data_IF_006749484745
#
_entry.id   IF_006749484745
#
_cell.length_a   1.000
_cell.length_b   1.000
_cell.length_c   1.000
_cell.angle_alpha   90.00
_cell.angle_beta   90.00
_cell.angle_gamma   90.00
#
_symmetry.space_group_name_H-M   'P 1'
#
loop_
_entity.id
_entity.type
_entity.pdbx_description
1 polymer ?
#
# COMPACT_ATOMS: atom_id res chain seq x y z
N UNK A 1 -24.03 -26.17 -15.17
CA UNK A 1 -23.83 -25.53 -13.86
C UNK A 1 -23.06 -24.08 -14.19
N UNK A 2 -23.10 -23.21 -14.06
CA UNK A 2 -22.74 -22.02 -14.75
C UNK A 2 -21.59 -21.22 -13.82
N UNK A 3 -20.91 -20.15 -14.20
CA UNK A 3 -19.96 -19.78 -13.39
C UNK A 3 -19.52 -18.34 -13.72
N UNK A 4 -18.80 -17.63 -13.41
CA UNK A 4 -18.07 -16.69 -13.47
C UNK A 4 -17.12 -15.97 -12.07
N UNK A 5 -15.84 -15.60 -12.83
CA UNK A 5 -14.99 -14.81 -12.14
C UNK A 5 -15.33 -13.54 -11.29
N UNK A 6 -15.01 -13.32 -10.30
CA UNK A 6 -15.01 -11.88 -9.51
C UNK A 6 -13.57 -11.10 -9.43
N UNK A 7 -13.42 -10.36 -9.61
CA UNK A 7 -11.82 -9.42 -9.08
C UNK A 7 -12.14 -8.03 -8.85
N UNK A 8 -11.60 -7.67 -8.29
CA UNK A 8 -11.63 -5.87 -8.04
C UNK A 8 -10.49 -5.54 -7.76
N UNK A 9 -9.93 -4.12 -7.48
CA UNK A 9 -8.72 -3.21 -7.39
C UNK A 9 -7.26 -3.92 -8.42
N UNK A 10 -7.32 -4.20 -9.69
CA UNK A 10 -6.57 -4.51 -10.31
C UNK A 10 -5.39 -3.66 -10.41
N UNK A 11 -5.47 -1.98 -10.31
CA UNK A 11 -5.11 -1.11 -10.09
C UNK A 11 -4.11 -1.18 -11.20
N UNK A 12 -4.35 -1.09 -12.56
CA UNK A 12 -3.13 -0.88 -14.10
C UNK A 12 -2.90 0.16 -13.96
N UNK A 13 -1.80 0.39 -14.02
CA UNK A 13 -0.90 1.61 -14.21
C UNK A 13 -0.47 1.88 -12.56
N UNK A 14 -0.56 1.30 -11.51
CA UNK A 14 -0.41 1.81 -10.22
C UNK A 14 1.32 1.95 -9.68
N UNK A 15 1.70 1.28 -10.77
CA UNK A 15 3.45 1.25 -10.62
C UNK A 15 4.20 1.81 -12.14
N UNK A 16 5.19 2.82 -11.66
CA UNK A 16 5.89 3.44 -12.44
C UNK A 16 7.33 2.87 -12.61
N UNK A 17 7.59 1.99 -11.78
CA UNK A 17 8.86 0.91 -11.73
C UNK A 17 8.48 -0.14 -13.07
N UNK A 18 9.46 -0.38 -14.28
CA UNK A 18 9.55 -1.18 -15.39
C UNK A 18 9.15 -2.70 -14.59
N UNK A 19 9.93 -2.92 -13.38
CA UNK A 19 9.89 -4.45 -12.48
C UNK A 19 8.26 -4.45 -12.10
N UNK A 20 8.04 -3.59 -11.18
CA UNK A 20 6.75 -3.47 -10.61
C UNK A 20 5.61 -3.23 -11.95
N UNK A 21 5.83 -2.83 -12.85
CA UNK A 21 4.46 -2.82 -13.58
C UNK A 21 4.23 -3.94 -14.49
N UNK A 22 5.55 -4.72 -14.72
CA UNK A 22 5.64 -5.97 -15.59
C UNK A 22 5.20 -7.35 -14.23
N UNK A 23 5.04 -7.16 -13.09
CA UNK A 23 4.98 -8.12 -12.49
C UNK A 23 3.30 -7.86 -12.25
N UNK A 24 3.16 -6.46 -12.13
CA UNK A 24 0.92 -5.76 -12.14
C UNK A 24 0.56 -6.63 -13.64
N UNK A 25 1.05 -6.28 -14.93
CA UNK A 25 0.63 -6.97 -16.10
C UNK A 25 0.71 -8.03 -16.05
N UNK A 26 1.55 -9.54 -15.48
CA UNK A 26 1.73 -10.19 -15.20
C UNK A 26 0.25 -10.96 -14.57
N UNK A 27 0.05 -10.14 -13.38
CA UNK A 27 -0.71 -10.63 -12.13
C UNK A 27 -2.02 -10.53 -13.23
N UNK A 28 -2.41 -9.64 -13.63
CA UNK A 28 -3.85 -9.32 -14.38
C UNK A 28 -3.86 -10.32 -15.58
N UNK A 29 -3.05 -10.67 -16.17
CA UNK A 29 -2.91 -11.46 -17.72
C UNK A 29 -3.22 -12.59 -16.96
N UNK A 30 -2.57 -13.61 -16.20
CA UNK A 30 -2.63 -14.97 -15.13
C UNK A 30 -4.08 -14.85 -14.81
N UNK A 31 -4.23 -14.27 -14.14
CA UNK A 31 -5.61 -14.23 -13.87
C UNK A 31 -6.76 -14.04 -14.66
N UNK A 32 -7.01 -13.52 -15.97
CA UNK A 32 -7.67 -13.68 -17.22
C UNK A 32 -7.25 -15.15 -17.78
N UNK A 33 -6.08 -15.20 -17.84
CA UNK A 33 -5.47 -16.77 -18.13
C UNK A 33 -6.32 -17.76 -17.77
N UNK A 34 -6.29 -18.25 -16.22
CA UNK A 34 -7.20 -18.66 -15.38
C UNK A 34 -8.84 -18.63 -15.83
N UNK A 35 -9.14 -17.39 -15.78
CA UNK A 35 -10.35 -17.36 -16.57
C UNK A 35 -10.74 -17.95 -17.78
N UNK A 36 -10.07 -17.69 -18.91
CA UNK A 36 -10.27 -18.77 -19.90
C UNK A 36 -9.78 -20.10 -20.02
N UNK A 37 -8.88 -20.37 -19.14
CA UNK A 37 -8.72 -22.07 -18.91
C UNK A 37 -9.92 -22.63 -18.02
N UNK A 38 -10.30 -22.29 -16.89
CA UNK A 38 -11.44 -22.30 -16.17
C UNK A 38 -12.73 -22.20 -17.01
N UNK A 39 -12.46 -21.87 -18.16
CA UNK A 39 -13.96 -21.28 -19.40
C UNK A 39 -15.36 -20.71 -18.71
N UNK A 40 -14.91 -19.42 -17.48
CA UNK A 40 -16.38 -19.04 -17.02
C UNK A 40 -17.26 -18.59 -18.10
N UNK A 41 -18.31 -18.37 -17.86
CA UNK A 41 -19.42 -17.52 -18.15
C UNK A 41 -19.11 -16.21 -18.70
N UNK A 42 -18.78 -15.46 -17.62
CA UNK A 42 -17.97 -13.91 -17.95
C UNK A 42 -17.56 -13.23 -16.40
N UNK A 43 -16.85 -12.57 -16.96
CA UNK A 43 -15.84 -11.74 -15.53
C UNK A 43 -16.28 -10.62 -15.22
N UNK A 44 -16.76 -10.33 -13.73
CA UNK A 44 -16.87 -9.09 -13.53
C UNK A 44 -15.92 -8.44 -12.61
N UNK A 45 -15.62 -7.16 -12.77
CA UNK A 45 -14.78 -6.07 -12.31
C UNK A 45 -14.97 -5.18 -11.09
N UNK A 46 -15.33 -5.84 -9.80
CA UNK A 46 -15.95 -4.72 -9.05
C UNK A 46 -15.24 -3.16 -8.87
N UNK A 47 -14.74 -2.89 -9.64
CA UNK A 47 -14.13 -1.18 -9.25
C UNK A 47 -12.43 -1.62 -9.53
N UNK A 48 -12.19 -0.26 -9.88
CA UNK A 48 -10.44 0.31 -10.06
C UNK A 48 -9.60 -0.83 -10.73
N UNK A 49 -10.43 -0.97 -11.98
CA UNK A 49 -9.54 -2.06 -13.05
C UNK A 49 -8.13 -0.86 -12.98
N UNK A 50 -8.33 0.28 -13.80
CA UNK A 50 -7.19 1.18 -13.72
C UNK A 50 -6.75 2.05 -12.45
N UNK A 51 -5.62 1.89 -11.88
CA UNK A 51 -5.47 3.31 -10.79
C UNK A 51 -5.86 4.75 -10.96
N UNK A 52 -5.63 4.65 -12.37
CA UNK A 52 -6.29 6.50 -13.11
C UNK A 52 -7.51 6.23 -13.82
N UNK A 53 -8.43 7.47 -13.84
CA UNK A 53 -9.46 7.58 -15.21
C UNK A 53 -8.48 7.68 -16.00
N UNK A 54 -7.61 8.26 -16.32
CA UNK A 54 -6.69 8.55 -17.44
C UNK A 54 -5.30 8.13 -17.36
N UNK A 55 -5.32 6.39 -17.55
CA UNK A 55 -4.03 5.91 -17.17
C UNK A 55 -2.66 6.51 -18.25
N UNK A 56 -1.26 5.83 -17.84
CA UNK A 56 -0.35 5.56 -19.54
C UNK A 56 -1.06 4.96 -20.25
N UNK A 57 -0.45 5.04 -21.37
CA UNK A 57 -1.51 4.53 -22.56
C UNK A 57 -0.55 3.26 -23.08
N UNK A 58 0.93 2.93 -22.56
CA UNK A 58 1.51 1.65 -22.99
C UNK A 58 1.33 0.65 -21.87
N UNK A 59 0.83 0.61 -21.34
CA UNK A 59 0.57 -0.28 -19.82
C UNK A 59 -1.13 -0.47 -20.40
N UNK A 60 -2.00 0.47 -20.19
CA UNK A 60 -3.17 0.11 -20.99
C UNK A 60 -3.09 -0.42 -22.13
N UNK A 61 -2.93 -0.24 -23.65
CA UNK A 61 -2.78 -1.05 -24.39
C UNK A 61 -1.93 -2.83 -24.50
N UNK A 62 -1.32 -2.92 -23.10
CA UNK A 62 -1.23 -4.49 -23.04
C UNK A 62 -2.07 -4.66 -21.99
N UNK A 63 -3.02 -4.46 -21.56
CA UNK A 63 -3.95 -4.61 -21.09
C UNK A 63 -5.27 -4.96 -21.40
N UNK A 64 -5.34 -3.95 -22.30
CA UNK A 64 -6.69 -4.22 -23.67
C UNK A 64 -6.34 -5.23 -24.10
N UNK A 65 -5.27 -5.90 -24.89
CA UNK A 65 -4.78 -6.70 -25.50
C UNK A 65 -5.21 -7.88 -25.32
N UNK A 66 -5.08 -7.83 -23.75
CA UNK A 66 -5.54 -8.93 -23.08
C UNK A 66 -6.57 -8.94 -22.44
N UNK A 67 -7.82 -8.35 -22.07
CA UNK A 67 -8.87 -8.20 -21.97
C UNK A 67 -9.76 -8.07 -23.98
N UNK A 68 -9.08 -7.77 -25.00
CA UNK A 68 -9.47 -8.30 -26.04
C UNK A 68 -9.54 -10.38 -26.36
N UNK A 69 -8.10 -10.83 -26.00
CA UNK A 69 -8.16 -12.17 -26.40
C UNK A 69 -9.21 -12.51 -25.70
N UNK A 70 -9.57 -12.30 -24.17
CA UNK A 70 -10.51 -13.39 -23.37
C UNK A 70 -11.72 -12.82 -24.20
N UNK A 71 -12.23 -11.50 -24.60
CA UNK A 71 -13.53 -11.48 -25.16
C UNK A 71 -13.12 -12.02 -26.63
N UNK A 72 -12.26 -12.06 -27.63
CA UNK A 72 -12.28 -12.76 -28.89
C UNK A 72 -12.58 -14.51 -28.77
N UNK A 73 -12.10 -14.68 -26.74
CA UNK A 73 -12.71 -16.39 -26.82
C UNK A 73 -13.75 -16.73 -26.33
N UNK A 74 -14.66 -15.38 -26.96
CA UNK A 74 -16.51 -15.44 -26.17
C UNK A 74 -16.46 -15.02 -24.55
N UNK A 75 -15.86 -14.90 -23.80
CA UNK A 75 -16.12 -14.05 -22.46
C UNK A 75 -16.37 -12.90 -22.50
N UNK A 76 -17.50 -12.36 -21.96
CA UNK A 76 -17.27 -11.17 -21.47
C UNK A 76 -17.09 -10.81 -20.21
N UNK A 77 -16.57 -9.28 -20.00
CA UNK A 77 -15.92 -8.52 -19.01
C UNK A 77 -16.85 -7.45 -18.91
N UNK A 78 -17.75 -8.16 -17.37
CA UNK A 78 -18.47 -6.79 -16.71
C UNK A 78 -17.91 -6.20 -15.99
N UNK A 79 -18.18 -4.82 -15.88
CA UNK A 79 -17.75 -3.68 -14.60
C UNK A 79 -18.15 -2.77 -14.65
N UNK A 80 -18.09 -2.64 -13.36
CA UNK A 80 -18.74 -1.23 -12.41
C UNK A 80 -17.62 -0.23 -12.26
N UNK A 81 -17.58 0.76 -12.07
CA UNK A 81 -16.53 1.92 -11.84
C UNK A 81 -16.08 2.04 -10.23
N UNK A 82 -14.84 2.14 -10.10
CA UNK A 82 -13.96 2.03 -8.75
C UNK A 82 -13.71 3.64 -8.55
N UNK A 83 -13.40 3.93 -7.50
CA UNK A 83 -13.06 5.45 -7.15
C UNK A 83 -11.58 5.83 -7.91
N UNK A 84 -11.31 5.22 -8.38
CA UNK A 84 -9.88 5.59 -9.16
C UNK A 84 -10.15 6.13 -10.21
N UNK A 85 -10.68 4.50 -11.30
CA UNK A 85 -10.86 4.90 -12.59
C UNK A 85 -12.57 5.62 -12.81
N UNK A 86 -13.19 6.28 -11.56
CA UNK A 86 -14.09 6.99 -12.36
C UNK A 86 -13.52 8.55 -12.18
N UNK A 87 -14.46 9.13 -12.82
CA UNK A 87 -14.41 10.80 -13.76
C UNK A 87 -15.55 11.47 -13.74
N UNK A 88 -15.75 12.27 -12.81
CA UNK A 88 -17.21 13.27 -13.18
C UNK A 88 -17.16 14.52 -14.15
N UNK A 89 -16.64 14.45 -14.75
CA UNK A 89 -15.95 15.86 -15.89
C UNK A 89 -15.71 15.39 -16.77
N UNK A 90 -15.12 14.02 -17.39
CA UNK A 90 -14.50 13.74 -18.43
C UNK A 90 -15.06 12.16 -18.72
N UNK A 91 -14.89 11.21 -19.68
CA UNK A 91 -14.90 10.43 -20.30
C UNK A 91 -13.47 9.27 -19.55
N UNK A 92 -13.54 8.50 -18.95
CA UNK A 92 -12.81 7.37 -18.60
C UNK A 92 -12.19 6.44 -19.14
N UNK A 93 -10.95 5.90 -19.37
CA UNK A 93 -10.49 4.38 -19.79
C UNK A 93 -12.09 4.06 -19.86
N UNK A 94 -12.34 3.39 -18.89
CA UNK A 94 -13.14 2.63 -18.96
C UNK A 94 -14.79 2.55 -19.70
N UNK A 95 -14.84 3.99 -20.37
CA UNK A 95 -16.05 4.36 -20.70
C UNK A 95 -15.35 4.31 -22.80
N UNK A 96 -14.33 4.46 -22.72
CA UNK A 96 -13.85 4.50 -24.09
C UNK A 96 -13.39 2.66 -24.08
N UNK A 97 -13.39 1.82 -23.57
CA UNK A 97 -13.14 0.91 -23.22
C UNK A 97 -14.63 -0.37 -23.89
N UNK A 98 -15.54 0.67 -23.31
CA UNK A 98 -17.19 0.02 -23.07
C UNK A 98 -17.54 0.20 -24.40
N UNK A 99 -17.54 1.74 -24.88
CA UNK A 99 -17.62 2.17 -26.35
C UNK A 99 -16.85 1.13 -27.49
N UNK A 100 -15.98 0.94 -27.20
CA UNK A 100 -15.43 -0.48 -28.41
C UNK A 100 -15.85 -1.48 -28.07
N UNK A 101 -16.46 -1.76 -27.13
CA UNK A 101 -17.15 -3.00 -26.48
C UNK A 101 -15.85 -3.84 -25.85
N UNK A 102 -14.68 -3.45 -25.26
CA UNK A 102 -13.89 -4.61 -25.09
C UNK A 102 -14.65 -4.95 -23.52
N UNK A 103 -14.86 -4.35 -22.97
CA UNK A 103 -15.38 -4.59 -21.43
C UNK A 103 -17.25 -3.94 -21.65
N UNK A 104 -17.91 -4.21 -20.58
CA UNK A 104 -19.19 -4.09 -20.97
C UNK A 104 -19.79 -3.09 -19.37
N UNK A 105 -19.87 -1.88 -19.33
CA UNK A 105 -20.59 -1.09 -18.04
C UNK A 105 -21.89 -1.79 -17.34
N UNK A 106 -22.46 -2.31 -16.29
CA UNK A 106 -23.46 -2.74 -16.69
C UNK A 106 -24.04 -1.84 -15.26
N UNK A 107 -23.64 -0.71 -14.79
CA UNK A 107 -24.29 0.19 -13.47
C UNK A 107 -25.24 0.93 -14.81
N UNK A 108 -26.62 1.01 -14.82
CA UNK A 108 -28.00 1.89 -15.25
C UNK A 108 -28.71 2.52 -14.30
N UNK A 109 -28.81 3.55 -13.91
CA UNK A 109 -30.32 4.19 -13.55
C UNK A 109 -30.45 5.74 -13.25
N UNK A 110 -31.76 6.19 -12.55
CA UNK A 110 -31.99 7.39 -12.70
C UNK A 110 -32.27 7.45 -11.27
N UNK A 111 -32.77 9.33 -10.96
CA UNK A 111 -33.28 9.48 -10.06
C UNK A 111 -34.76 10.25 -9.99
N UNK A 112 -35.65 9.01 -9.72
CA UNK A 112 -37.14 9.23 -9.71
C UNK A 112 -37.58 9.30 -8.29
N UNK A 113 -38.45 10.71 -8.14
CA UNK A 113 -39.15 11.10 -7.07
C UNK A 113 -37.84 10.82 -5.74
N UNK A 114 -36.79 11.26 -5.82
CA UNK A 114 -35.52 11.11 -4.54
C UNK A 114 -35.46 10.03 -4.63
N UNK A 115 -35.56 8.81 -4.98
CA UNK A 115 -34.94 7.20 -4.95
C UNK A 115 -34.35 7.20 -6.52
N UNK A 116 -33.07 6.68 -6.25
CA UNK A 116 -32.25 5.94 -7.27
C UNK A 116 -32.64 4.53 -7.29
N UNK A 117 -33.83 4.54 -8.67
CA UNK A 117 -33.71 3.28 -9.39
C UNK A 117 -32.63 3.28 -10.31
N UNK A 118 -31.90 1.52 -9.90
CA UNK A 118 -31.30 0.87 -10.93
C UNK A 118 -32.02 -0.18 -11.51
N UNK A 119 -30.80 0.03 -12.92
CA UNK A 119 -31.63 -1.25 -13.84
C UNK A 119 -30.80 -2.15 -13.55
N UNK A 120 -31.43 -3.79 -14.20
CA UNK A 120 -31.12 -5.10 -14.37
C UNK A 120 -30.10 -5.16 -15.52
N UNK A 121 -29.14 -5.16 -15.66
CA UNK A 121 -28.31 -5.42 -16.70
C UNK A 121 -28.59 -7.34 -16.64
N UNK A 122 -28.98 -8.13 -17.94
CA UNK A 122 -29.50 -9.38 -17.76
C UNK A 122 -28.31 -10.16 -18.55
N UNK A 123 -27.32 -11.29 -18.37
CA UNK A 123 -26.05 -11.80 -19.03
C UNK A 123 -27.03 -12.92 -19.70
N UNK A 124 -26.70 -12.37 -20.81
CA UNK A 124 -27.23 -13.70 -21.96
C UNK A 124 -26.98 -15.05 -21.89
N UNK A 125 -25.98 -15.50 -21.44
CA UNK A 125 -25.85 -16.51 -20.96
C UNK A 125 -26.03 -17.53 -20.54
N UNK A 126 -26.35 -16.74 -19.63
CA UNK A 126 -26.75 -17.46 -17.85
C UNK A 126 -27.69 -17.13 -17.70
N UNK A 127 -28.45 -15.85 -18.07
CA UNK A 127 -29.53 -15.19 -17.20
C UNK A 127 -29.55 -14.79 -15.95
N UNK A 128 -28.02 -14.71 -15.50
CA UNK A 128 -27.66 -13.60 -14.19
C UNK A 128 -27.99 -12.49 -14.31
N UNK A 129 -28.56 -11.33 -13.62
CA UNK A 129 -29.28 -10.36 -14.04
C UNK A 129 -28.14 -9.81 -12.33
N UNK A 130 -27.14 -8.31 -13.18
CA UNK A 130 -26.50 -7.78 -12.59
C UNK A 130 -26.74 -6.38 -12.33
N UNK A 131 -26.67 -6.14 -11.13
CA UNK A 131 -27.00 -4.51 -10.72
C UNK A 131 -26.20 -3.78 -9.90
N UNK A 132 -26.00 -2.61 -9.30
CA UNK A 132 -24.87 -2.15 -8.43
C UNK A 132 -24.71 -0.51 -8.75
N UNK A 133 -24.01 -0.60 -7.35
CA UNK A 133 -23.57 1.18 -7.59
C UNK A 133 -22.02 0.98 -7.45
N UNK A 134 -21.88 1.65 -8.48
CA UNK A 134 -20.32 2.35 -8.84
C UNK A 134 -19.43 2.71 -7.68
N UNK A 135 -18.20 2.71 -7.55
CA UNK A 135 -17.64 3.77 -6.19
C UNK A 135 -16.89 5.14 -7.08
N UNK A 136 -16.81 6.09 -6.31
CA UNK A 136 -16.61 7.59 -6.70
C UNK A 136 -15.54 8.31 -5.58
N UNK A 137 -14.76 9.05 -5.87
CA UNK A 137 -14.19 9.34 -5.46
C UNK A 137 -14.47 10.19 -4.05
N UNK A 138 -13.89 10.24 -3.14
CA UNK A 138 -14.56 10.89 -1.79
C UNK A 138 -16.05 10.24 -1.24
N UNK A 139 -16.21 9.12 -1.32
CA UNK A 139 -17.32 8.59 -0.91
C UNK A 139 -18.31 9.22 -1.08
N UNK A 140 -19.02 9.92 -2.34
CA UNK A 140 -19.73 10.92 -2.54
C UNK A 140 -20.75 9.64 -3.00
N UNK A 141 -20.78 8.11 -3.48
CA UNK A 141 -21.60 7.51 -4.04
C UNK A 141 -22.76 6.85 -2.28
N UNK A 142 -22.07 7.12 -1.26
CA UNK A 142 -22.81 7.40 0.08
C UNK A 142 -24.06 7.66 -0.18
N UNK A 143 -24.54 8.81 -0.99
CA UNK A 143 -26.08 9.08 -0.61
C UNK A 143 -27.12 8.69 -1.45
N UNK A 144 -26.47 7.60 -3.01
CA UNK A 144 -26.86 6.75 -3.54
C UNK A 144 -27.46 5.69 -2.71
N UNK A 145 -26.73 5.29 -1.83
CA UNK A 145 -27.14 4.05 -1.24
C UNK A 145 -28.22 4.73 0.18
N UNK A 146 -28.10 5.89 0.28
CA UNK A 146 -29.06 6.32 1.33
C UNK A 146 -30.38 6.39 0.35
N UNK A 147 -30.58 7.14 -0.72
CA UNK A 147 -31.81 6.86 -1.84
C UNK A 147 -32.20 5.72 -2.60
N UNK A 148 -31.38 4.72 -2.56
CA UNK A 148 -31.69 3.21 -3.42
C UNK A 148 -33.01 2.90 -3.04
N UNK A 149 -33.65 2.87 -4.28
CA UNK A 149 -35.07 2.27 -4.00
C UNK A 149 -34.87 0.59 -3.89
N UNK A 150 -34.41 0.16 -2.73
CA UNK A 150 -34.24 -1.53 -2.48
C UNK A 150 -35.32 -2.29 -2.68
N UNK A 151 -36.63 -1.60 -2.41
CA UNK A 151 -37.93 -2.51 -2.78
C UNK A 151 -38.21 -3.06 -4.05
N UNK A 152 -37.47 -2.30 -4.99
CA UNK A 152 -38.13 -3.02 -6.78
C UNK A 152 -36.59 -4.08 -6.07
N UNK A 153 -35.52 -3.91 -6.31
CA UNK A 153 -34.34 -5.10 -6.37
C UNK A 153 -34.78 -6.09 -5.82
N UNK A 154 -34.74 -5.95 -4.47
CA UNK A 154 -35.36 -6.80 -3.56
C UNK A 154 -36.42 -7.70 -3.77
N UNK A 155 -37.18 -7.64 -4.82
CA UNK A 155 -38.65 -8.13 -5.84
C UNK A 155 -38.58 -8.58 -6.79
N UNK A 156 -37.40 -8.86 -7.71
CA UNK A 156 -37.13 -8.85 -8.60
C UNK A 156 -36.23 -10.39 -8.58
N UNK A 157 -36.85 -11.47 -9.40
CA UNK A 157 -36.77 -12.63 -9.51
C UNK A 157 -35.66 -13.36 -9.97
N UNK A 158 -35.34 -14.23 -9.78
CA UNK A 158 -34.21 -15.18 -10.34
C UNK A 158 -32.54 -14.85 -9.46
N UNK A 159 -31.65 -15.54 -10.32
CA UNK A 159 -30.38 -15.36 -9.96
C UNK A 159 -29.66 -13.75 -10.07
N UNK A 160 -29.51 -13.12 -8.81
CA UNK A 160 -28.67 -11.66 -8.72
C UNK A 160 -28.02 -11.79 -8.08
N UNK A 161 -26.65 -10.81 -8.75
CA UNK A 161 -25.64 -9.79 -8.54
C UNK A 161 -25.51 -8.58 -8.39
N UNK A 162 -25.80 -8.09 -6.67
CA UNK A 162 -25.02 -6.82 -6.52
C UNK A 162 -23.90 -6.53 -6.54
N UNK A 163 -23.22 -5.79 -7.51
CA UNK A 163 -22.17 -5.19 -7.67
C UNK A 163 -21.79 -4.07 -6.57
N UNK A 164 -20.80 -3.78 -6.26
CA UNK A 164 -20.63 -2.93 -5.10
C UNK A 164 -19.23 -2.05 -4.87
N UNK A 165 -18.46 -1.27 -4.87
CA UNK A 165 -17.00 -0.58 -4.78
C UNK A 165 -17.41 0.49 -3.60
N UNK A 166 -16.91 -0.38 -2.26
CA UNK A 166 -16.98 0.38 -1.35
C UNK A 166 -16.40 -0.67 0.07
N UNK A 167 -16.02 0.24 1.70
CA UNK A 167 -15.50 -0.71 1.82
C UNK A 167 -17.70 -1.09 3.15
N UNK A 168 -18.07 -2.49 3.46
CA UNK A 168 -19.11 -2.61 4.80
C UNK A 168 -18.24 -2.77 5.98
N UNK A 169 -19.30 -1.69 6.97
CA UNK A 169 -18.74 -1.35 8.24
C UNK A 169 -18.47 -2.78 9.02
N UNK A 170 -19.26 -3.36 9.11
CA UNK A 170 -19.47 -4.50 9.42
C UNK A 170 -18.26 -5.41 9.47
N UNK A 171 -17.37 -5.73 8.42
CA UNK A 171 -16.56 -6.49 7.30
C UNK A 171 -15.46 -5.65 7.68
N UNK A 172 -15.43 -4.44 8.12
CA UNK A 172 -13.91 -3.29 7.90
C UNK A 172 -12.36 -3.90 8.75
N UNK A 173 -11.93 -4.35 8.22
CA UNK A 173 -10.38 -4.65 9.11
C UNK A 173 -10.46 -3.29 9.97
N UNK A 174 -9.52 -3.68 11.20
CA UNK A 174 -9.17 -3.27 12.34
C UNK A 174 -7.89 -2.03 12.09
N UNK A 175 -6.85 -2.65 10.62
CA UNK A 175 -6.14 -1.82 10.37
C UNK A 175 -7.01 -0.44 9.28
N UNK A 176 -8.35 -0.38 8.87
CA UNK A 176 -8.98 0.67 8.38
C UNK A 176 -10.00 0.94 9.02
N UNK A 177 -9.74 1.08 10.07
CA UNK A 177 -10.80 1.38 11.36
C UNK A 177 -11.18 3.07 11.35
N UNK A 178 -10.33 3.80 10.49
CA UNK A 178 -10.62 5.29 10.20
C UNK A 178 -11.35 5.35 8.90
N UNK A 179 -11.17 4.22 7.69
CA UNK A 179 -11.29 4.44 6.68
C UNK A 179 -12.99 4.98 6.73
N UNK A 180 -13.47 5.04 5.69
CA UNK A 180 -15.33 5.38 5.32
C UNK A 180 -15.79 4.13 5.26
N UNK A 181 -16.69 3.82 6.03
CA UNK A 181 -17.53 2.75 5.16
C UNK A 181 -19.06 2.63 4.81
N UNK A 182 -19.92 1.92 4.07
CA UNK A 182 -21.09 2.11 4.58
C UNK A 182 -21.55 0.88 5.10
N UNK A 183 -22.99 1.21 6.17
CA UNK A 183 -23.61 0.21 7.06
C UNK A 183 -23.85 -0.96 5.85
N UNK A 184 -23.37 -2.64 6.43
CA UNK A 184 -24.74 -3.40 5.24
C UNK A 184 -25.58 -3.33 5.33
N UNK A 185 -26.60 -2.79 5.58
CA UNK A 185 -28.01 -2.54 5.80
C UNK A 185 -28.69 -1.47 4.35
N UNK A 186 -27.67 -1.04 4.18
CA UNK A 186 -27.69 0.00 2.55
C UNK A 186 -27.58 -0.60 1.64
N UNK A 187 -27.19 -2.17 1.30
CA UNK A 187 -27.14 -2.90 0.22
C UNK A 187 -28.78 -3.40 0.57
N UNK A 188 -29.45 -3.71 -0.15
CA UNK A 188 -30.75 -4.38 -0.89
C UNK A 188 -30.51 -6.05 -0.57
N UNK A 189 -31.82 -6.36 0.09
CA UNK A 189 -31.99 -8.03 0.47
C UNK A 189 -31.83 -8.77 -0.46
N UNK A 190 -31.28 -10.20 -0.56
CA UNK A 190 -32.46 -10.84 -0.87
C UNK A 190 -31.12 -11.50 -2.36
N UNK A 191 -30.05 -10.79 -2.28
CA UNK A 191 -29.31 -10.96 -3.92
C UNK A 191 -28.71 -12.40 -3.24
N UNK A 192 -28.28 -12.88 -4.59
CA UNK A 192 -27.44 -14.67 -3.84
C UNK A 192 -26.06 -14.18 -3.83
N UNK A 193 -24.97 -12.96 -4.85
CA UNK A 193 -23.97 -13.01 -4.63
C UNK A 193 -23.64 -11.05 -4.46
N UNK A 194 -23.08 -10.41 -3.61
CA UNK A 194 -22.59 -9.29 -3.21
C UNK A 194 -21.39 -9.15 -3.39
N UNK A 195 -20.47 -8.57 -4.61
CA UNK A 195 -19.62 -8.78 -5.74
C UNK A 195 -18.95 -6.84 -5.06
N UNK A 196 -18.20 -7.03 -3.72
CA UNK A 196 -17.23 -5.73 -3.16
C UNK A 196 -16.05 -5.68 -3.77
N UNK A 197 -15.91 -4.62 -4.47
CA UNK A 197 -14.51 -4.01 -4.25
C UNK A 197 -13.93 -2.95 -3.20
N UNK A 198 -13.16 -2.30 -3.77
CA UNK A 198 -12.10 -1.06 -2.67
C UNK A 198 -11.26 -1.98 -1.38
N UNK A 199 -11.60 -3.09 -1.08
CA UNK A 199 -10.72 -3.91 0.47
C UNK A 199 -9.72 -4.49 -0.48
N UNK A 200 -8.84 -4.36 -0.17
CA UNK A 200 -7.38 -4.56 -1.06
C UNK A 200 -6.82 -6.31 -0.30
N UNK A 201 -7.60 -7.00 0.70
CA UNK A 201 -7.44 -8.46 1.11
C UNK A 201 -8.50 -9.05 0.78
N UNK A 202 -8.93 -10.58 0.57
CA UNK A 202 -9.97 -10.98 0.30
C UNK A 202 -10.40 -11.75 1.16
N UNK A 203 -11.69 -11.44 1.37
CA UNK A 203 -13.27 -11.60 2.56
C UNK A 203 -14.04 -12.24 1.75
N UNK A 204 -14.58 -13.16 2.60
CA UNK A 204 -15.81 -13.59 2.59
C UNK A 204 -16.85 -13.63 3.82
N UNK A 205 -17.99 -13.21 3.58
CA UNK A 205 -19.06 -13.54 4.55
C UNK A 205 -20.59 -13.67 4.10
N UNK A 206 -20.80 -13.95 5.22
CA UNK A 206 -22.61 -14.12 4.86
C UNK A 206 -23.34 -13.87 6.77
N UNK A 207 -24.51 -13.00 6.28
CA UNK A 207 -25.28 -12.74 7.04
C UNK A 207 -26.72 -12.65 6.76
N UNK A 208 -27.73 -12.90 8.03
CA UNK A 208 -28.97 -13.03 7.55
C UNK A 208 -29.23 -11.45 6.55
N UNK A 209 -30.10 -12.24 5.12
CA UNK A 209 -30.60 -11.94 3.82
C UNK A 209 -30.10 -11.48 3.15
N UNK A 210 -28.40 -11.30 3.93
CA UNK A 210 -26.81 -10.90 2.83
C UNK A 210 -26.50 -12.83 2.34
N UNK A 211 -26.84 -13.38 2.04
CA UNK A 211 -26.46 -14.66 1.43
C UNK A 211 -24.40 -15.14 1.38
N UNK A 212 -24.21 -14.28 0.44
CA UNK A 212 -22.56 -14.28 0.01
C UNK A 212 -22.01 -13.45 -0.37
N UNK A 213 -21.42 -12.19 0.52
CA UNK A 213 -20.74 -10.91 0.59
C UNK A 213 -19.15 -11.16 0.46
N UNK A 214 -18.63 -11.13 -0.52
CA UNK A 214 -17.02 -11.33 -1.18
C UNK A 214 -16.48 -10.09 -1.73
N UNK A 215 -15.21 -10.07 -1.13
CA UNK A 215 -14.30 -9.47 -1.51
C UNK A 215 -12.85 -10.16 -2.38
N UNK A 216 -12.41 -10.01 -3.18
CA UNK A 216 -11.20 -10.57 -4.02
C UNK A 216 -9.95 -9.68 -3.77
N UNK A 217 -9.99 -9.04 -3.09
CA UNK A 217 -8.75 -7.94 -3.13
C UNK A 217 -8.15 -7.79 -4.58
N UNK A 218 -7.01 -7.41 -4.07
CA UNK A 218 -5.83 -7.07 -4.91
C UNK A 218 -5.30 -8.03 -6.02
N UNK A 219 -5.08 -7.90 -7.51
CA UNK A 219 -3.98 -9.47 -7.56
C UNK A 219 -2.75 -9.07 -7.76
N UNK A 220 -1.80 -8.01 -7.41
CA UNK A 220 -0.98 -7.98 -7.30
C UNK A 220 -0.36 -6.72 -5.82
N UNK A 221 -0.27 -5.19 -6.28
CA UNK A 221 -0.13 -4.18 -5.68
C UNK A 221 -0.36 -2.53 -6.00
N UNK A 222 -1.20 -2.43 -5.66
CA UNK A 222 -1.50 -0.70 -5.78
C UNK A 222 -0.76 0.29 -5.00
N UNK A 223 -0.66 -0.31 -3.81
CA UNK A 223 0.17 0.71 -2.85
C UNK A 223 1.09 0.46 -1.70
N UNK A 224 1.82 0.71 -1.16
CA UNK A 224 2.85 0.48 -0.19
C UNK A 224 2.58 -0.56 0.54
N UNK A 225 0.89 -0.36 0.97
CA UNK A 225 0.46 -1.38 2.16
C UNK A 225 0.38 -2.62 1.38
N UNK A 226 0.13 -2.55 0.45
CA UNK A 226 -0.30 -4.16 -0.52
C UNK A 226 1.09 -5.29 -0.39
N UNK A 227 2.13 -4.16 -0.78
CA UNK A 227 3.67 -4.83 -0.71
C UNK A 227 3.91 -5.52 0.64
N UNK A 228 3.70 -4.94 1.73
CA UNK A 228 3.88 -5.46 3.15
C UNK A 228 3.14 -6.31 3.07
N UNK A 229 2.07 -6.37 2.95
CA UNK A 229 1.00 -7.64 3.35
C UNK A 229 1.15 -9.02 2.76
N UNK A 230 1.50 -8.24 1.25
CA UNK A 230 1.80 -9.88 0.29
C UNK A 230 3.32 -10.36 1.43
N UNK A 231 3.63 -9.62 1.59
CA UNK A 231 5.23 -9.60 2.24
C UNK A 231 4.92 -10.75 3.38
N UNK A 232 3.96 -10.12 4.55
CA UNK A 232 3.59 -11.10 5.45
C UNK A 232 2.94 -12.13 5.26
N UNK A 233 2.98 -13.10 3.75
CA UNK A 233 2.10 -13.99 3.50
C UNK A 233 0.35 -13.79 3.27
N UNK A 234 -0.05 -12.43 3.27
CA UNK A 234 -1.85 -12.20 2.54
C UNK A 234 -1.22 -12.67 1.06
N UNK A 235 -2.33 -13.33 0.53
CA UNK A 235 -2.65 -14.19 -0.70
C UNK A 235 -3.26 -13.32 -1.31
N UNK A 236 -2.84 -13.09 -2.43
CA UNK A 236 -3.20 -12.06 -3.77
C UNK A 236 -4.55 -12.92 -5.07
N UNK A 237 -5.04 -12.42 -5.56
CA UNK A 237 -6.20 -13.24 -6.24
C UNK A 237 -7.00 -12.93 -6.77
N UNK A 238 -8.26 -13.75 -6.98
CA UNK A 238 -9.59 -13.64 -7.18
C UNK A 238 -10.52 -14.89 -7.09
N UNK A 239 -11.87 -14.64 -7.19
CA UNK A 239 -12.73 -15.48 -6.97
C UNK A 239 -13.46 -16.20 -7.92
N UNK A 240 -13.26 -17.54 -8.34
CA UNK A 240 -14.51 -18.15 -9.12
C UNK A 240 -15.74 -18.30 -8.37
N UNK A 241 -16.72 -18.17 -9.06
CA UNK A 241 -18.18 -18.57 -8.17
C UNK A 241 -18.83 -19.40 -9.00
N UNK A 242 -19.32 -20.63 -8.68
CA UNK A 242 -20.31 -21.41 -9.36
C UNK A 242 -21.59 -21.16 -8.80
N UNK A 243 -22.78 -21.59 -9.99
CA UNK A 243 -24.09 -21.06 -9.73
C UNK A 243 -24.80 -21.66 -10.47
N UNK A 244 -26.15 -21.77 -9.88
CA UNK A 244 -27.82 -21.77 -10.24
C UNK A 244 -28.48 -20.87 -10.33
N UNK A 245 -29.57 -21.67 -9.50
CA UNK A 245 -30.37 -20.40 -8.74
C UNK A 245 -29.70 -19.90 -7.77
N UNK A 246 -28.99 -19.85 -7.25
CA UNK A 246 -28.11 -19.93 -5.84
C UNK A 246 -26.72 -20.19 -5.95
N UNK A 247 -25.83 -19.07 -5.25
CA UNK A 247 -24.64 -20.02 -5.36
C UNK A 247 -24.35 -21.48 -4.79
N UNK A 248 -23.38 -21.75 -5.56
CA UNK A 248 -23.17 -23.49 -4.99
C UNK A 248 -21.56 -23.46 -4.60
N UNK A 249 -20.82 -22.60 -4.85
CA UNK A 249 -19.63 -22.30 -4.42
C UNK A 249 -19.05 -21.19 -4.62
N UNK A 250 -17.83 -20.82 -3.62
CA UNK A 250 -16.77 -19.81 -4.17
C UNK A 250 -15.39 -19.97 -4.03
N UNK A 251 -14.51 -20.21 -4.84
CA UNK A 251 -13.33 -20.32 -4.24
C UNK A 251 -12.52 -19.47 -5.24
N UNK A 252 -11.14 -19.47 -3.81
CA UNK A 252 -10.21 -18.40 -4.34
C UNK A 252 -9.23 -19.21 -5.36
N UNK A 253 -8.73 -18.26 -6.42
CA UNK A 253 -7.39 -18.33 -6.94
C UNK A 253 -6.96 -17.40 -6.71
N UNK A 254 -5.28 -17.90 -5.92
CA UNK A 254 -4.21 -17.61 -5.73
C UNK A 254 -3.25 -17.01 -6.94
N UNK A 255 -2.92 -15.77 -7.32
CA UNK A 255 -1.80 -15.38 -8.44
C UNK A 255 -0.39 -14.94 -7.93
N UNK A 256 0.01 -16.34 -7.79
CA UNK A 256 1.42 -15.37 -7.57
C UNK A 256 2.46 -15.16 -8.80
N UNK A 257 2.88 -14.01 -8.81
CA UNK A 257 3.67 -13.92 -9.63
C UNK A 257 5.29 -13.30 -8.87
N UNK A 258 5.39 -13.31 -8.08
CA UNK A 258 6.92 -13.34 -7.48
C UNK A 258 6.95 -13.92 -5.82
N UNK A 259 7.81 -14.43 -5.45
CA UNK A 259 8.10 -14.45 -3.96
C UNK A 259 8.21 -13.22 -3.14
N UNK A 260 8.14 -13.29 -1.71
CA UNK A 260 8.15 -12.38 -0.99
C UNK A 260 9.39 -12.70 -0.26
N UNK A 261 9.92 -11.47 0.61
CA UNK A 261 10.60 -11.66 1.58
C UNK A 261 10.24 -10.31 2.47
N UNK A 262 9.68 -10.35 3.76
CA UNK A 262 9.84 -9.50 4.87
C UNK A 262 10.69 -9.32 5.58
N UNK A 263 11.17 -8.15 5.83
CA UNK A 263 12.12 -8.15 6.83
C UNK A 263 11.86 -6.76 7.74
N UNK A 264 11.85 -6.86 9.13
CA UNK A 264 11.19 -6.03 9.78
C UNK A 264 12.84 -5.71 11.18
N UNK A 265 12.80 -4.28 11.04
CA UNK A 265 14.33 -3.78 12.02
C UNK A 265 13.69 -2.74 12.51
N UNK A 266 13.92 -3.17 14.48
CA UNK A 266 13.32 -1.54 15.26
C UNK A 266 14.39 -0.82 16.04
N UNK A 267 14.95 0.05 15.57
CA UNK A 267 15.77 0.86 16.00
C UNK A 267 16.06 1.58 17.23
N UNK A 268 14.93 1.44 17.95
CA UNK A 268 14.46 2.28 19.49
C UNK A 268 15.39 1.43 20.48
N UNK A 269 16.06 2.41 21.00
CA UNK A 269 17.71 2.66 21.94
C UNK A 269 18.67 2.65 20.97
N UNK A 270 19.03 2.78 19.87
CA UNK A 270 20.41 2.51 19.27
C UNK A 270 20.18 4.21 18.46
N UNK A 271 21.75 4.42 19.02
CA UNK A 271 21.87 5.47 17.66
C UNK A 271 22.31 5.05 16.27
N UNK A 272 22.38 5.84 15.32
CA UNK A 272 21.86 5.84 13.94
C UNK A 272 23.21 4.86 13.01
N UNK A 273 24.34 4.91 13.77
CA UNK A 273 25.53 4.15 13.55
C UNK A 273 25.68 2.67 13.86
N UNK A 274 25.16 2.49 15.03
CA UNK A 274 24.82 0.80 15.98
C UNK A 274 23.89 0.31 14.54
N UNK A 275 22.55 1.52 14.79
CA UNK A 275 21.61 0.81 14.19
C UNK A 275 21.78 0.48 12.51
N UNK A 276 22.27 1.21 11.96
CA UNK A 276 23.04 1.07 10.70
C UNK A 276 23.82 -0.61 10.44
N UNK A 277 24.96 -0.52 11.30
CA UNK A 277 25.77 -1.78 11.28
C UNK A 277 25.13 -3.14 11.81
N UNK A 278 24.27 -3.03 12.76
CA UNK A 278 23.40 -4.35 13.02
C UNK A 278 22.28 -4.90 12.03
N UNK A 279 21.84 -3.14 11.09
CA UNK A 279 20.78 -3.84 10.17
C UNK A 279 20.79 -4.38 8.95
N UNK A 280 22.70 -3.86 8.10
CA UNK A 280 23.34 -4.00 7.05
C UNK A 280 23.98 -6.14 7.23
N UNK A 281 24.02 -6.17 8.56
CA UNK A 281 25.08 -7.45 8.81
C UNK A 281 23.95 -8.60 8.83
N UNK A 282 22.54 -7.86 9.59
CA UNK A 282 21.00 -9.07 9.36
C UNK A 282 20.29 -9.09 7.85
N UNK A 283 20.78 -8.06 6.94
CA UNK A 283 20.41 -7.91 5.75
C UNK A 283 21.05 -8.52 5.41
N UNK A 284 22.30 -8.57 5.09
CA UNK A 284 23.68 -10.15 4.48
C UNK A 284 23.15 -11.10 4.69
N UNK A 285 22.38 -11.65 5.71
CA UNK A 285 22.28 -12.86 5.95
C UNK A 285 21.05 -13.78 5.33
N UNK A 286 19.52 -12.88 4.51
CA UNK A 286 18.80 -12.89 4.49
C UNK A 286 18.56 -13.47 3.02
N UNK A 287 18.18 -14.69 2.85
CA UNK A 287 18.17 -15.01 1.35
C UNK A 287 17.09 -14.45 0.46
N UNK A 288 17.33 -13.71 -0.22
CA UNK A 288 16.75 -12.47 -1.12
C UNK A 288 16.45 -13.11 -2.20
N UNK A 289 17.24 -14.23 -2.98
CA UNK A 289 17.29 -14.16 -4.45
C UNK A 289 16.06 -14.75 -5.06
N UNK A 290 15.41 -14.05 -6.43
CA UNK A 290 15.12 -13.74 -6.85
C UNK A 290 13.28 -13.72 -6.25
N UNK A 291 13.23 -12.57 -4.68
CA UNK A 291 12.48 -11.94 -4.70
C UNK A 291 12.01 -11.02 -4.10
N UNK A 292 10.85 -10.33 -4.24
CA UNK A 292 10.63 -9.06 -3.93
C UNK A 292 10.56 -8.70 -2.60
N UNK A 293 11.13 -7.93 -2.12
CA UNK A 293 11.38 -7.66 -0.53
C UNK A 293 11.32 -6.49 -0.40
N UNK A 294 10.63 -6.27 1.05
CA UNK A 294 10.04 -5.63 2.11
C UNK A 294 10.64 -5.17 3.33
N UNK A 295 11.61 -3.84 3.36
CA UNK A 295 12.32 -3.87 4.66
C UNK A 295 11.24 -2.91 5.37
N UNK A 296 11.14 -3.13 6.39
CA UNK A 296 10.46 -2.24 7.27
C UNK A 296 11.58 -1.74 8.35
N UNK A 297 12.46 -0.09 8.36
CA UNK A 297 13.22 -0.13 9.82
C UNK A 297 11.91 1.19 9.86
N UNK A 298 11.66 0.56 11.65
CA UNK A 298 10.48 1.37 12.48
C UNK A 298 11.54 1.97 13.93
N UNK A 299 10.91 2.61 15.05
CA UNK A 299 11.72 3.11 15.59
C UNK A 299 11.77 4.22 15.92
N UNK A 300 12.64 4.90 17.25
CA UNK A 300 12.89 6.21 17.37
C UNK A 300 14.55 6.02 17.66
N UNK A 301 15.34 6.24 16.96
CA UNK A 301 17.09 6.60 17.29
C UNK A 301 17.42 7.26 18.68
N UNK A 302 17.83 6.94 19.96
CA UNK A 302 18.69 7.38 20.34
C UNK A 302 19.31 8.52 20.38
N UNK A 303 20.31 8.59 18.70
CA UNK A 303 20.68 9.72 18.67
C UNK A 303 21.32 9.56 16.93
N UNK A 304 21.65 10.77 16.35
CA UNK A 304 21.59 10.68 15.23
C UNK A 304 20.72 10.93 13.96
N UNK A 305 20.69 10.79 12.57
CA UNK A 305 19.81 11.19 11.71
C UNK A 305 19.72 9.98 11.33
N UNK A 306 18.03 10.06 11.18
CA UNK A 306 17.42 9.25 10.10
C UNK A 306 17.92 8.69 9.22
N UNK A 307 18.43 9.73 8.36
CA UNK A 307 19.13 9.73 6.74
C UNK A 307 20.25 8.97 7.14
N UNK A 308 20.91 8.39 7.91
CA UNK A 308 22.28 7.68 8.11
C UNK A 308 21.88 6.58 7.60
N UNK A 309 20.49 6.11 7.87
CA UNK A 309 20.16 4.45 7.43
C UNK A 309 19.45 4.98 6.05
N UNK A 310 20.43 4.60 5.37
CA UNK A 310 20.14 5.20 4.12
C UNK A 310 19.23 4.17 3.00
N UNK A 311 17.94 4.44 2.57
CA UNK A 311 17.25 3.46 1.62
C UNK A 311 17.87 2.96 0.33
N UNK A 312 18.84 4.14 -0.16
CA UNK A 312 19.44 3.60 -1.21
C UNK A 312 20.13 2.46 -0.97
N UNK A 313 21.07 2.77 0.07
CA UNK A 313 22.22 1.89 0.87
C UNK A 313 21.89 0.33 0.27
N UNK A 314 20.50 0.25 1.58
CA UNK A 314 20.32 -0.63 1.52
C UNK A 314 19.15 -1.77 0.32
N UNK A 315 18.66 -0.62 -0.88
CA UNK A 315 18.59 -1.45 -1.67
C UNK A 315 19.47 -1.75 -2.63
N UNK A 316 20.47 -1.20 -2.95
CA UNK A 316 21.68 -1.62 -3.43
C UNK A 316 22.37 -2.82 -3.00
N UNK A 317 22.60 -3.20 -1.48
CA UNK A 317 22.85 -4.54 -1.04
C UNK A 317 21.64 -5.80 -1.57
N UNK A 318 20.32 -5.54 -1.45
CA UNK A 318 19.66 -6.54 -1.87
C UNK A 318 19.48 -6.87 -3.11
N UNK A 319 19.40 -6.07 -3.90
CA UNK A 319 19.83 -6.08 -5.50
C UNK A 319 20.88 -6.69 -6.08
N UNK A 320 22.10 -6.48 -5.21
CA UNK A 320 23.11 -6.99 -5.42
C UNK A 320 23.37 -8.92 -4.82
N UNK A 321 22.38 -8.93 -3.81
CA UNK A 321 22.14 -10.03 -3.08
C UNK A 321 21.08 -11.23 -4.36
N UNK A 322 20.58 -10.44 -5.44
CA UNK A 322 19.84 -11.25 -5.96
C UNK A 322 18.20 -10.69 -5.75
N UNK A 323 17.70 -9.65 -5.02
CA UNK A 323 16.50 -9.59 -5.36
C UNK A 323 15.66 -9.11 -6.50
N UNK A 324 14.94 -9.19 -6.81
CA UNK A 324 13.94 -8.75 -8.06
C UNK A 324 13.76 -7.11 -8.04
N UNK A 325 13.28 -6.66 -6.59
CA UNK A 325 12.70 -5.04 -6.40
C UNK A 325 12.49 -4.81 -4.79
N UNK A 326 13.50 -4.27 -4.45
CA UNK A 326 13.41 -3.85 -3.39
C UNK A 326 12.62 -2.36 -2.84
N UNK A 327 11.55 -2.62 -1.83
CA UNK A 327 10.64 -1.86 -1.04
C UNK A 327 10.98 -1.35 0.25
N UNK A 328 11.44 -0.28 0.59
CA UNK A 328 12.32 0.38 1.87
C UNK A 328 11.17 1.14 2.28
N UNK A 329 10.49 0.56 3.87
CA UNK A 329 9.69 1.62 4.43
C UNK A 329 10.46 2.06 5.74
N UNK A 330 10.94 3.25 5.85
CA UNK A 330 11.27 4.46 7.13
C UNK A 330 9.71 5.12 7.17
N UNK A 331 8.78 4.76 6.89
CA UNK A 331 7.75 6.53 7.66
C UNK A 331 7.63 6.20 8.89
N UNK A 332 7.62 4.87 9.97
CA UNK A 332 7.71 4.92 11.29
C UNK A 332 9.26 4.88 11.97
N UNK A 333 10.41 5.54 11.13
CA UNK A 333 11.68 5.75 11.95
C UNK A 333 11.60 7.37 12.37
N UNK A 334 11.96 7.70 13.52
CA UNK A 334 11.85 8.94 14.55
C UNK A 334 13.30 9.14 14.92
N UNK A 335 14.07 10.02 15.30
CA UNK A 335 14.90 10.67 15.95
C UNK A 335 14.83 11.81 16.81
N UNK A 336 15.10 11.61 18.37
CA UNK A 336 15.46 12.35 19.41
C UNK A 336 16.18 13.55 19.44
N UNK A 337 16.96 13.35 18.19
CA UNK A 337 17.28 14.93 17.69
C UNK A 337 16.90 16.03 17.56
N UNK A 338 15.71 16.13 17.27
CA UNK A 338 14.61 16.83 16.75
C UNK A 338 13.58 17.53 17.90
N UNK A 339 13.98 17.79 19.07
CA UNK A 339 13.23 18.89 20.06
C UNK A 339 13.37 20.35 19.67
N UNK A 340 13.31 20.93 18.95
CA UNK A 340 13.44 22.59 18.71
C UNK A 340 13.31 23.22 19.93
N UNK A 341 14.10 23.50 20.90
CA UNK A 341 13.46 24.25 21.73
C UNK A 341 13.81 25.88 21.66
N UNK A 342 12.51 26.27 21.06
CA UNK A 342 12.71 28.03 21.13
C UNK A 342 12.84 28.70 22.52
N UNK A 343 14.47 28.96 22.42
CA UNK A 343 14.40 30.37 23.71
C UNK A 343 14.83 31.23 23.60
N UNK A 344 13.96 32.34 24.18
CA UNK A 344 14.19 33.90 24.50
C UNK A 344 14.91 34.08 25.40
N UNK A 345 16.00 35.04 24.75
CA UNK A 345 16.94 35.86 25.67
C UNK A 345 17.57 35.17 26.96
N UNK A 346 18.76 34.54 26.29
CA UNK A 346 19.88 33.89 27.26
C UNK A 346 21.28 34.38 25.97
N UNK A 347 22.14 34.01 26.23
CA UNK A 347 23.35 34.19 25.91
C UNK A 347 23.97 33.23 25.19
N UNK A 348 24.42 32.72 23.85
CA UNK A 348 24.45 31.58 22.94
C UNK A 348 25.53 30.79 23.90
N UNK A 349 26.29 30.70 24.65
CA UNK A 349 26.86 29.74 25.35
C UNK A 349 26.35 29.01 26.11
N UNK A 350 25.19 30.22 27.07
CA UNK A 350 24.08 29.50 28.18
C UNK A 350 23.02 28.49 27.52
N UNK A 351 22.52 29.19 26.08
CA UNK A 351 21.86 28.26 25.80
C UNK A 351 22.39 26.82 25.53
N UNK A 352 22.77 27.14 24.97
CA UNK A 352 24.33 25.85 24.62
C UNK A 352 24.35 24.84 25.14
N UNK A 353 24.70 24.81 25.97
CA UNK A 353 25.28 24.49 28.09
C UNK A 353 23.95 24.10 28.77
N UNK A 354 23.10 24.51 28.27
CA UNK A 354 21.52 24.19 29.02
C UNK A 354 20.93 22.87 27.97
N UNK A 355 20.95 23.57 26.38
CA UNK A 355 20.63 22.11 25.53
C UNK A 355 21.46 21.01 25.81
N UNK A 356 22.54 21.36 25.96
CA UNK A 356 23.66 19.89 26.15
C UNK A 356 23.32 18.89 27.15
N UNK A 357 22.96 20.21 27.87
CA UNK A 357 22.48 19.35 29.66
C UNK A 357 20.92 18.59 29.73
N UNK A 358 20.16 19.39 29.18
CA UNK A 358 18.74 18.88 28.60
C UNK A 358 19.14 17.34 27.57
N UNK A 359 19.67 17.19 26.31
CA UNK A 359 20.04 16.36 25.62
C UNK A 359 20.40 15.24 25.62
N UNK A 360 21.57 15.31 26.98
CA UNK A 360 22.73 14.34 27.37
C UNK A 360 22.00 13.29 28.02
N UNK A 361 21.01 13.98 28.67
CA UNK A 361 19.50 12.43 29.31
C UNK A 361 18.97 12.24 28.56
N UNK A 362 18.62 12.15 27.41
CA UNK A 362 17.90 11.79 26.25
C UNK A 362 18.20 10.80 25.23
N UNK A 363 19.49 11.24 24.68
CA UNK A 363 20.40 9.71 24.61
C UNK A 363 20.93 8.65 24.95
N UNK A 364 20.98 7.84 24.65
CA UNK A 364 21.01 6.56 24.89
C UNK A 364 22.72 5.95 24.99
N UNK A 365 23.71 6.17 26.09
CA UNK A 365 24.56 5.87 25.83
C UNK A 365 25.37 4.89 26.50
N UNK A 366 26.19 4.02 26.13
CA UNK A 366 26.37 2.65 27.05
C UNK A 366 27.54 3.24 27.95
N UNK A 367 28.51 4.54 27.81
CA UNK A 367 29.91 4.76 28.30
C UNK A 367 28.90 6.02 29.43
N UNK A 368 28.88 6.00 31.09
CA UNK A 368 28.72 6.53 31.91
C UNK A 368 28.81 8.17 31.74
N UNK A 369 31.07 8.11 30.81
CA UNK A 369 31.16 9.55 30.49
C UNK A 369 30.40 10.44 29.53
N UNK A 370 29.81 9.80 29.41
CA UNK A 370 28.72 9.99 27.89
C UNK A 370 27.81 10.62 28.81
N UNK A 371 27.47 10.26 30.02
CA UNK A 371 25.96 10.45 31.19
C UNK A 371 25.86 12.01 31.58
N UNK A 372 24.90 12.58 32.01
CA UNK A 372 24.43 13.80 32.56
C UNK A 372 25.37 14.97 32.85
N UNK A 373 25.67 15.18 33.81
CA UNK A 373 26.28 16.40 33.78
C UNK A 373 27.90 16.46 33.21
N UNK A 374 28.63 15.45 32.91
CA UNK A 374 29.95 14.79 32.72
C UNK A 374 29.89 14.83 31.13
N UNK A 375 29.52 14.32 30.83
CA UNK A 375 28.94 13.65 29.24
C UNK A 375 28.37 15.57 28.64
N UNK A 376 27.86 16.11 29.25
CA UNK A 376 27.15 17.59 28.88
C UNK A 376 28.24 19.03 29.15
N UNK A 377 29.44 18.32 29.94
CA UNK A 377 31.05 19.03 30.17
C UNK A 377 31.71 18.31 29.17
N UNK A 378 31.81 17.46 28.48
CA UNK A 378 32.57 16.80 27.53
C UNK A 378 32.27 17.24 26.38
N UNK A 379 31.10 16.89 25.98
CA UNK A 379 30.42 17.81 24.95
C UNK A 379 30.86 19.18 24.29
N UNK A 380 30.10 20.31 25.62
CA UNK A 380 30.76 21.49 25.78
C UNK A 380 32.32 22.19 25.18
N UNK A 381 33.05 21.18 25.66
CA UNK A 381 34.56 21.08 25.53
C UNK A 381 35.31 20.92 24.50
N UNK A 382 34.56 19.70 23.55
CA UNK A 382 34.29 19.14 22.59
C UNK A 382 34.15 20.19 21.76
N UNK A 383 33.12 20.46 21.57
CA UNK A 383 32.70 21.93 20.98
C UNK A 383 32.77 22.90 20.48
N UNK A 384 33.84 23.80 21.78
CA UNK A 384 34.57 24.58 21.75
C UNK A 384 36.14 24.54 21.70
N UNK A 385 36.62 23.20 21.14
CA UNK A 385 38.04 22.71 20.33
C UNK A 385 37.81 23.02 19.30
N UNK A 386 36.41 22.39 18.77
CA UNK A 386 36.26 22.32 17.33
C UNK A 386 35.63 23.47 16.67
N UNK A 387 35.33 24.77 17.51
CA UNK A 387 35.15 26.25 17.40
C UNK A 387 37.03 26.82 16.95
N UNK A 388 38.11 26.07 17.73
CA UNK A 388 39.20 26.78 17.46
C UNK A 388 39.45 27.26 15.88
N UNK A 389 39.39 28.21 15.29
CA UNK A 389 39.63 28.41 13.92
C UNK A 389 41.39 28.34 13.94
N UNK A 390 41.80 28.03 12.25
CA UNK A 390 43.08 27.82 11.58
C UNK A 390 43.71 29.30 12.39
N UNK A 391 45.17 29.06 13.16
CA UNK A 391 45.84 29.99 13.50
C UNK A 391 46.28 31.01 12.40
N UNK A 392 47.18 32.43 12.83
CA UNK A 392 47.61 32.88 11.66
C UNK A 392 49.23 31.95 11.64
N UNK A 393 49.56 31.72 9.93
CA UNK A 393 50.67 30.92 9.78
C UNK A 393 50.75 29.47 10.17
N UNK A 394 49.25 28.96 10.14
CA UNK A 394 49.32 27.26 10.54
C UNK A 394 49.03 26.87 8.95
N UNK A 395 49.11 25.87 8.54
CA UNK A 395 49.23 25.34 7.47
C UNK A 395 47.83 24.31 7.82
N UNK A 396 46.45 23.73 6.45
CA UNK A 396 45.40 23.22 6.74
C UNK A 396 45.45 22.01 6.84
N UNK A 397 47.14 21.35 6.61
CA UNK A 397 47.53 19.97 7.61
C UNK A 397 47.49 19.82 9.39
N UNK A 398 48.33 20.51 9.38
CA UNK A 398 48.63 21.26 10.77
C UNK A 398 47.90 21.94 11.62
N UNK A 399 46.52 22.32 10.91
CA UNK A 399 45.47 22.82 12.21
C UNK A 399 44.35 21.41 11.85
N UNK A 400 44.35 20.18 11.14
CA UNK A 400 43.72 19.50 11.28
C UNK A 400 44.34 18.28 12.07
N UNK A 401 45.76 18.35 12.09
CA UNK A 401 46.23 17.26 12.75
C UNK A 401 46.58 18.10 14.19
N UNK A 402 46.42 19.31 14.48
CA UNK A 402 45.84 20.23 15.84
C UNK A 402 44.79 19.81 16.67
N UNK A 403 43.61 20.18 15.88
CA UNK A 403 42.24 19.86 16.12
C UNK A 403 42.23 18.55 16.74
N UNK A 404 42.82 17.43 16.02
CA UNK A 404 42.55 16.04 15.86
C UNK A 404 42.76 15.74 17.08
N UNK A 405 44.52 16.17 17.65
CA UNK A 405 44.95 15.33 18.63
C UNK A 405 44.39 16.15 20.04
N UNK A 406 44.09 17.25 19.83
CA UNK A 406 43.46 17.93 20.89
C UNK A 406 41.76 17.05 21.14
N UNK A 407 41.35 16.94 19.94
CA UNK A 407 40.12 16.40 20.25
C UNK A 407 40.33 14.60 20.78
N UNK A 408 41.13 14.40 20.66
CA UNK A 408 41.56 12.77 21.16
C UNK A 408 42.00 12.90 22.95
N UNK A 409 42.76 13.41 22.90
CA UNK A 409 42.68 14.31 24.61
C UNK A 409 42.07 14.74 25.10
N UNK A 410 40.78 15.54 24.74
CA UNK A 410 39.83 15.73 25.28
C UNK A 410 38.46 14.28 26.01
N UNK A 411 38.73 14.02 24.33
CA UNK A 411 38.26 12.51 24.72
C UNK A 411 38.95 11.37 25.67
N UNK A 412 39.77 11.49 25.98
CA UNK A 412 40.37 10.33 26.81
C UNK A 412 40.92 9.21 26.18
N UNK A 413 40.68 9.24 24.83
CA UNK A 413 41.32 8.56 23.60
C UNK A 413 43.05 7.83 23.47
N UNK A 414 43.78 8.44 23.86
CA UNK A 414 45.19 8.71 23.65
C UNK A 414 46.10 7.73 23.19
N UNK A 415 45.50 6.43 23.72
CA UNK A 415 46.06 5.04 24.21
C UNK A 415 45.64 4.08 22.97
N UNK A 416 44.45 4.77 22.07
CA UNK A 416 43.74 3.93 21.38
C UNK A 416 44.18 4.47 19.76
N UNK A 417 44.82 5.17 19.94
CA UNK A 417 45.50 5.78 18.10
C UNK A 417 47.08 6.72 18.39
N UNK A 418 47.58 5.73 19.34
CA UNK A 418 48.76 5.72 18.67
C UNK A 418 48.97 4.79 17.94
#
# INVERSE_FOLDING_TARGET
>A
MHKFAHLSDCHIGANKDPVLERLELAAFSKALDICMREQVDFILISGDLFHANIPDLDITNQAVKKMKEVKDNGITIYVIYGSHDYSPNKASIIDILDSAGIIKKIVKGEVINGKLRLDFFKDPKTGAKLTGISGRKIGIEKEYYEILDRDILEKEDGFKIFAFHNAILELKPEFLAEMEAIPLSFLPKGFNYYAGGHIHQHLEASFTDYEKIAFPGTLFAGYSRDFEQSARGIKRGFFIVHFENKVKSVKFYEIPVCNYEYFEYDVTNKNSIQAKKELFEKLSEVNVKDKLVVVKVKGELSGGKTSDISASEIRNLLIENGAIYVIVNRYSLTSKEYTTIKVRDEDIPTIENKLLKENVGLVNVSSDDLKGERGAKLASNLLRLLRQEQKINEYSKDYEERIKKMAIEVLGLEGIFE
#
